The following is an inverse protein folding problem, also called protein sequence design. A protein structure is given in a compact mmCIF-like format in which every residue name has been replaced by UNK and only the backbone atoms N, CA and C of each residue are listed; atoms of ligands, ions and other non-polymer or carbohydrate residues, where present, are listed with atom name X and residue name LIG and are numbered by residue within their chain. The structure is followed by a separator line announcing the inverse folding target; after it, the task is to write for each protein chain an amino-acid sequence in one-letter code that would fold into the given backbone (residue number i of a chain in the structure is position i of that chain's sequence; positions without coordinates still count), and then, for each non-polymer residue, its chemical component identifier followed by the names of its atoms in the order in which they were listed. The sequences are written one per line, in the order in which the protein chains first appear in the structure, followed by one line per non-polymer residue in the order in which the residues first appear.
data_IF_703035289258
#
_entry.id   IF_703035289258
#
_cell.length_a   1.000
_cell.length_b   1.000
_cell.length_c   1.000
_cell.angle_alpha   90.00
_cell.angle_beta   90.00
_cell.angle_gamma   90.00
#
_symmetry.space_group_name_H-M   'P 1'
#
loop_
_entity.id
_entity.type
_entity.pdbx_description
1 polymer ?
#
# COMPACT_ATOMS: atom_id res chain seq x y z
N UNK A 1 3.44 -43.48 -39.74
CA UNK A 1 4.26 -42.17 -40.23
C UNK A 1 3.88 -41.03 -39.31
N UNK A 2 4.08 -41.23 -38.05
CA UNK A 2 4.32 -39.89 -37.03
C UNK A 2 5.21 -38.94 -37.16
N UNK A 3 4.10 -37.67 -37.46
CA UNK A 3 4.93 -36.21 -37.25
C UNK A 3 5.33 -35.47 -36.33
N UNK A 4 6.40 -35.27 -35.63
CA UNK A 4 6.86 -34.55 -34.82
C UNK A 4 6.52 -33.13 -34.84
N UNK A 5 6.57 -32.55 -33.57
CA UNK A 5 6.47 -31.38 -33.54
C UNK A 5 7.38 -30.44 -33.49
N UNK A 6 7.15 -29.99 -34.42
CA UNK A 6 8.53 -28.69 -34.61
C UNK A 6 8.55 -27.84 -33.37
N UNK A 7 9.75 -27.82 -32.59
CA UNK A 7 10.55 -27.15 -31.58
C UNK A 7 10.66 -25.33 -31.87
N UNK A 8 9.57 -24.36 -31.65
CA UNK A 8 10.08 -23.21 -32.47
C UNK A 8 11.45 -22.62 -31.68
N UNK A 9 12.37 -22.08 -32.28
CA UNK A 9 13.45 -21.61 -31.27
C UNK A 9 13.08 -20.48 -30.55
N UNK A 10 13.34 -20.62 -29.35
CA UNK A 10 13.61 -19.65 -28.10
C UNK A 10 14.38 -18.11 -28.65
N UNK A 11 14.14 -17.40 -29.31
CA UNK A 11 14.84 -15.90 -29.50
C UNK A 11 15.62 -15.59 -28.29
N UNK A 12 16.94 -15.78 -28.71
CA UNK A 12 17.94 -15.84 -27.16
C UNK A 12 17.59 -14.24 -27.64
N UNK A 13 17.71 -12.73 -26.23
CA UNK A 13 17.80 -11.50 -26.43
C UNK A 13 19.49 -11.38 -25.92
N UNK A 14 19.81 -10.82 -27.11
CA UNK A 14 21.17 -10.41 -26.50
C UNK A 14 21.50 -9.62 -25.44
N UNK A 15 20.97 -9.10 -25.17
CA UNK A 15 21.41 -8.63 -23.64
C UNK A 15 20.61 -8.97 -22.46
N UNK A 16 21.39 -9.57 -22.00
CA UNK A 16 21.14 -10.18 -20.60
C UNK A 16 20.51 -9.44 -19.79
N UNK A 17 19.06 -9.73 -19.05
CA UNK A 17 18.00 -8.86 -18.66
C UNK A 17 18.99 -8.50 -17.40
N UNK A 18 19.18 -7.10 -16.66
CA UNK A 18 19.65 -6.11 -15.60
C UNK A 18 19.63 -7.13 -14.72
N UNK A 19 18.49 -7.55 -14.42
CA UNK A 19 18.40 -8.84 -13.24
C UNK A 19 19.27 -9.95 -13.34
N UNK A 20 19.24 -10.16 -13.72
CA UNK A 20 20.78 -11.82 -13.78
C UNK A 20 22.21 -11.38 -12.78
N UNK A 21 22.15 -10.26 -12.52
CA UNK A 21 22.60 -9.62 -11.15
C UNK A 21 22.72 -9.26 -9.95
N UNK A 22 21.37 -10.12 -9.07
CA UNK A 22 20.79 -9.12 -8.53
C UNK A 22 21.65 -9.94 -6.84
N UNK A 23 21.98 -8.74 -6.24
CA UNK A 23 22.19 -9.23 -4.78
C UNK A 23 20.68 -9.17 -3.99
N UNK A 24 20.10 -9.82 -3.14
CA UNK A 24 19.28 -10.01 -2.01
C UNK A 24 19.16 -8.21 -1.42
N UNK A 25 18.49 -7.29 -2.48
CA UNK A 25 18.01 -6.15 -1.97
C UNK A 25 17.32 -6.11 -1.02
N UNK A 26 17.40 -5.68 0.32
CA UNK A 26 16.64 -5.83 1.23
C UNK A 26 16.21 -4.15 1.82
N UNK A 27 15.31 -3.81 2.26
CA UNK A 27 15.19 -2.80 2.65
C UNK A 27 16.33 -1.86 4.13
N UNK A 28 16.55 -0.95 4.14
CA UNK A 28 16.95 -0.11 4.93
C UNK A 28 15.82 -0.12 6.16
N UNK A 29 16.29 0.31 7.16
CA UNK A 29 16.09 0.70 8.66
C UNK A 29 15.31 2.05 8.36
N UNK A 30 13.87 2.13 8.71
CA UNK A 30 12.77 2.88 8.42
C UNK A 30 13.60 4.34 8.99
N UNK A 31 13.09 5.42 8.57
CA UNK A 31 13.53 6.97 9.09
C UNK A 31 13.24 6.93 10.89
N UNK A 32 13.97 7.67 11.62
CA UNK A 32 13.73 7.78 13.28
C UNK A 32 12.43 8.99 13.37
N UNK A 33 11.97 10.29 12.60
CA UNK A 33 11.35 10.77 12.87
C UNK A 33 10.20 10.46 11.38
N UNK A 34 9.10 11.13 11.17
CA UNK A 34 8.05 10.84 10.44
C UNK A 34 8.27 12.40 9.78
N UNK A 35 7.84 12.51 8.45
CA UNK A 35 8.27 13.95 7.59
C UNK A 35 7.93 15.12 8.51
N UNK A 36 8.53 15.87 8.44
CA UNK A 36 8.68 17.17 9.05
C UNK A 36 7.98 17.86 8.42
N UNK A 37 7.19 19.11 8.76
CA UNK A 37 6.70 20.27 8.18
C UNK A 37 7.64 21.46 8.65
N UNK A 38 8.04 22.54 7.27
CA UNK A 38 8.68 23.56 7.64
C UNK A 38 8.51 24.60 7.12
N UNK A 39 8.54 26.23 7.52
CA UNK A 39 8.46 27.30 6.77
C UNK A 39 9.72 27.94 7.01
N UNK A 40 9.91 28.41 5.48
CA UNK A 40 11.11 29.55 5.11
C UNK A 40 11.91 28.97 6.65
N UNK A 41 12.81 27.66 6.51
CA UNK A 41 13.73 27.04 7.66
C UNK A 41 13.47 26.89 9.12
N UNK A 42 12.36 27.17 9.56
CA UNK A 42 11.83 26.72 10.51
C UNK A 42 10.48 25.52 10.67
N UNK A 43 11.25 24.70 11.65
CA UNK A 43 10.28 23.56 11.40
C UNK A 43 8.69 23.95 12.15
N UNK A 44 8.01 23.60 12.18
CA UNK A 44 6.48 24.05 12.11
C UNK A 44 6.20 22.49 13.44
N UNK A 45 5.89 23.58 14.69
CA UNK A 45 5.21 22.51 15.74
C UNK A 45 3.78 21.59 15.32
N UNK A 46 3.76 20.57 14.61
CA UNK A 46 2.29 20.04 14.25
C UNK A 46 2.10 19.15 15.64
N UNK A 47 0.91 19.11 15.62
CA UNK A 47 0.18 17.88 16.60
C UNK A 47 0.51 16.29 15.53
N UNK A 48 0.57 15.62 16.19
CA UNK A 48 0.41 14.17 15.61
C UNK A 48 -0.83 13.31 16.33
N UNK A 49 -0.82 12.08 15.23
CA UNK A 49 -2.12 12.03 14.67
C UNK A 49 -1.91 11.00 15.34
N UNK A 50 -3.69 10.65 15.78
CA UNK A 50 -3.89 9.10 16.03
C UNK A 50 -4.51 8.05 15.31
N UNK A 51 -3.83 7.35 14.92
CA UNK A 51 -4.05 6.07 13.97
C UNK A 51 -5.37 5.10 14.94
N UNK A 52 -6.10 4.43 13.63
CA UNK A 52 -7.21 3.47 13.96
C UNK A 52 -7.16 2.37 13.31
N UNK A 53 -7.08 0.97 13.96
CA UNK A 53 -6.98 0.14 13.53
C UNK A 53 -8.40 -0.77 13.78
N UNK A 54 -8.47 -1.12 12.39
CA UNK A 54 -10.17 -1.84 12.59
C UNK A 54 -10.10 -3.43 13.52
N UNK A 55 -10.67 -3.49 14.21
CA UNK A 55 -10.41 -4.90 15.55
C UNK A 55 -11.35 -5.97 14.15
N UNK A 56 -11.49 -6.00 13.30
CA UNK A 56 -11.65 -7.17 12.79
C UNK A 56 -10.39 -7.83 11.91
N UNK A 57 -9.79 -7.28 11.45
CA UNK A 57 -8.10 -7.35 11.10
C UNK A 57 -7.42 -8.38 11.95
N UNK A 58 -7.12 -9.02 11.04
CA UNK A 58 -6.17 -10.94 12.27
C UNK A 58 -5.44 -10.61 12.50
N UNK A 59 -4.87 -9.80 11.10
CA UNK A 59 -3.32 -9.81 11.34
C UNK A 59 -2.66 -8.41 11.13
N UNK A 60 -3.07 -7.34 12.35
CA UNK A 60 -3.15 -6.03 11.61
C UNK A 60 -1.53 -5.62 12.35
N UNK A 61 -1.13 -4.34 11.38
CA UNK A 61 0.18 -3.76 11.53
C UNK A 61 0.44 -2.98 13.09
N UNK A 62 1.20 -3.13 13.87
CA UNK A 62 1.54 -2.92 15.11
C UNK A 62 1.53 -1.67 15.68
N UNK A 63 1.80 -1.07 14.64
CA UNK A 63 2.65 0.30 14.49
C UNK A 63 3.66 0.67 15.85
N UNK A 64 4.02 -0.78 16.64
CA UNK A 64 4.72 -0.73 17.83
C UNK A 64 6.19 0.47 17.33
N UNK A 65 7.07 -0.05 16.37
CA UNK A 65 8.11 0.70 15.36
C UNK A 65 8.18 2.21 15.47
N UNK A 66 6.68 2.37 15.45
CA UNK A 66 6.57 4.02 15.00
C UNK A 66 5.91 4.70 16.34
N UNK A 67 6.31 4.50 17.53
CA UNK A 67 5.72 5.07 19.01
C UNK A 67 5.45 6.95 18.84
N UNK A 68 6.71 7.48 18.10
CA UNK A 68 6.97 8.51 17.70
C UNK A 68 5.88 9.34 16.90
N UNK A 69 5.72 8.55 15.98
CA UNK A 69 4.43 9.53 14.98
C UNK A 69 3.66 9.48 15.28
N UNK A 70 2.64 8.52 16.27
CA UNK A 70 1.22 8.60 16.54
C UNK A 70 1.03 9.23 17.91
N UNK A 71 0.00 10.18 18.74
CA UNK A 71 0.08 10.24 19.76
C UNK A 71 -1.11 8.93 20.70
N UNK A 72 -1.36 8.24 19.87
CA UNK A 72 -1.98 6.86 20.36
C UNK A 72 -2.48 6.08 18.82
N UNK A 73 -2.75 4.88 19.45
CA UNK A 73 -3.25 4.21 18.55
C UNK A 73 -4.30 3.59 19.02
N UNK A 74 -5.63 3.30 18.35
CA UNK A 74 -6.80 3.17 18.92
C UNK A 74 -6.90 1.71 17.77
N UNK A 75 -7.66 0.84 18.90
CA UNK A 75 -8.56 -0.14 17.93
C UNK A 75 -9.96 -0.17 18.59
N UNK A 76 -10.46 -0.11 17.17
CA UNK A 76 -12.18 0.28 17.12
C UNK A 76 -12.70 -0.44 15.65
N UNK A 77 -13.86 -0.92 15.38
CA UNK A 77 -14.02 -1.73 14.01
C UNK A 77 -14.52 0.41 13.24
N UNK A 78 -14.53 0.17 11.95
CA UNK A 78 -14.19 1.26 11.06
C UNK A 78 -15.41 0.78 10.02
N UNK A 79 -15.94 2.06 9.48
CA UNK A 79 -17.01 1.46 8.67
C UNK A 79 -16.45 1.24 7.14
N UNK A 80 -15.67 1.44 7.18
CA UNK A 80 -14.50 0.96 5.48
C UNK A 80 -13.01 0.87 5.91
N UNK A 81 -12.55 0.13 5.54
CA UNK A 81 -10.72 -0.10 5.64
C UNK A 81 -10.57 -0.81 7.11
N UNK A 82 -9.17 -0.87 6.92
CA UNK A 82 -8.40 -1.80 7.69
C UNK A 82 -7.37 -0.37 8.95
N UNK A 83 -7.44 0.75 8.14
CA UNK A 83 -7.02 1.97 9.26
C UNK A 83 -7.30 3.03 8.58
N UNK A 84 -7.11 3.75 9.06
CA UNK A 84 -7.64 5.25 9.57
C UNK A 84 -6.65 6.62 10.50
N UNK A 85 -7.38 7.63 10.28
CA UNK A 85 -6.62 9.01 11.07
C UNK A 85 -8.35 9.21 12.05
N UNK A 86 -7.75 9.42 13.49
CA UNK A 86 -9.08 9.59 14.26
C UNK A 86 -9.40 11.00 13.82
N UNK A 87 -10.84 11.70 13.28
CA UNK A 87 -11.78 12.43 12.64
C UNK A 87 -11.22 12.57 11.59
N UNK A 88 -10.87 11.43 10.25
CA UNK A 88 -10.36 11.33 9.09
C UNK A 88 -11.44 9.88 8.53
N UNK A 89 -11.69 9.67 9.24
CA UNK A 89 -12.71 8.10 9.23
C UNK A 89 -13.19 7.96 7.69
N UNK A 90 -13.83 9.06 7.63
CA UNK A 90 -14.99 9.14 6.38
C UNK A 90 -14.27 9.84 4.95
N UNK A 91 -12.52 9.81 5.09
CA UNK A 91 -11.99 10.87 4.33
C UNK A 91 -10.32 9.95 3.83
N UNK A 92 -9.83 8.95 4.99
CA UNK A 92 -8.41 9.17 5.07
C UNK A 92 -9.00 6.90 5.42
N UNK A 93 -8.40 6.49 4.38
CA UNK A 93 -9.02 4.92 4.51
C UNK A 93 -7.83 4.11 3.86
N UNK A 94 -7.36 3.11 4.42
CA UNK A 94 -6.29 2.02 3.82
C UNK A 94 -7.50 0.73 4.17
N UNK A 95 -6.90 0.22 2.90
CA UNK A 95 -7.01 -1.83 3.02
C UNK A 95 -5.80 -1.90 3.02
N UNK A 96 -5.30 -3.02 3.82
CA UNK A 96 -4.56 -3.88 3.53
C UNK A 96 -4.92 -5.60 3.20
N UNK A 97 -3.89 -5.54 2.05
CA UNK A 97 -3.81 -7.27 1.77
C UNK A 97 -2.33 -8.13 1.69
N UNK A 98 -2.23 -9.37 2.28
CA UNK A 98 -1.48 -9.50 2.04
C UNK A 98 -1.99 -10.75 0.48
N UNK A 99 -0.71 -11.65 0.08
CA UNK A 99 -0.99 -12.35 -1.19
C UNK A 99 -2.06 -13.11 -1.06
N UNK A 100 -2.17 -14.04 -0.35
CA UNK A 100 -3.19 -15.14 -0.34
C UNK A 100 -4.98 -14.37 -0.02
N UNK A 101 -5.06 -13.51 0.63
CA UNK A 101 -5.98 -12.59 1.01
C UNK A 101 -6.51 -11.63 0.03
N UNK A 102 -5.40 -10.77 -1.14
CA UNK A 102 -5.39 -10.20 -2.03
C UNK A 102 -5.77 -11.67 -3.78
N UNK A 103 -5.68 -12.28 -3.73
CA UNK A 103 -5.88 -13.73 -4.53
C UNK A 103 -7.58 -14.02 -4.11
N UNK A 104 -7.28 -14.66 -3.13
CA UNK A 104 -9.02 -14.92 -2.67
C UNK A 104 -10.04 -13.87 -2.87
N UNK A 105 -9.70 -12.31 -2.54
CA UNK A 105 -10.49 -11.08 -2.79
C UNK A 105 -10.62 -11.07 -4.26
N UNK A 106 -9.39 -11.32 -5.17
CA UNK A 106 -9.85 -11.00 -6.62
C UNK A 106 -10.60 -12.48 -7.47
N UNK A 107 -10.80 -13.56 -6.48
CA UNK A 107 -11.30 -14.51 -7.36
C UNK A 107 -12.92 -14.76 -6.50
N UNK A 108 -12.74 -15.58 -5.19
CA UNK A 108 -13.92 -15.98 -4.46
C UNK A 108 -14.36 -15.16 -3.88
N UNK A 109 -13.71 -13.80 -3.85
CA UNK A 109 -14.77 -13.01 -2.53
C UNK A 109 -15.08 -11.28 -3.67
N UNK A 110 -14.99 -11.53 -5.13
CA UNK A 110 -14.58 -10.33 -5.88
C UNK A 110 -15.36 -9.24 -5.56
N UNK A 111 -16.84 -10.03 -5.92
CA UNK A 111 -18.13 -8.50 -5.72
C UNK A 111 -18.03 -7.75 -4.23
N UNK A 112 -17.25 -8.45 -3.37
CA UNK A 112 -17.54 -7.62 -2.54
C UNK A 112 -16.36 -7.12 -1.80
N UNK A 113 -15.18 -7.34 -2.75
CA UNK A 113 -13.71 -6.56 -2.74
C UNK A 113 -14.25 -5.39 -3.61
N UNK A 114 -14.52 -5.83 -4.70
CA UNK A 114 -14.57 -4.81 -5.79
C UNK A 114 -15.37 -3.41 -4.80
N UNK A 115 -16.93 -4.39 -4.78
CA UNK A 115 -17.93 -2.84 -3.99
C UNK A 115 -17.02 -2.04 -2.51
N UNK A 116 -16.14 -2.77 -1.91
CA UNK A 116 -15.14 -1.91 -0.86
C UNK A 116 -14.01 -1.15 -1.64
N UNK A 117 -13.91 -1.56 -2.88
CA UNK A 117 -13.02 -0.62 -3.45
C UNK A 117 -13.24 0.33 -3.95
N UNK A 118 -14.46 0.58 -4.69
CA UNK A 118 -15.37 1.35 -5.42
C UNK A 118 -15.72 2.33 -3.90
N UNK A 119 -16.25 1.95 -2.79
CA UNK A 119 -16.77 3.20 -1.89
C UNK A 119 -14.94 3.75 -1.38
N UNK A 120 -13.74 3.47 -1.35
CA UNK A 120 -12.69 3.55 -0.85
C UNK A 120 -12.68 4.52 -2.01
N UNK A 121 -12.45 4.17 -3.45
CA UNK A 121 -12.78 5.33 -4.58
C UNK A 121 -13.05 6.49 -4.35
N UNK A 122 -14.39 6.45 -3.71
CA UNK A 122 -15.12 7.62 -3.43
C UNK A 122 -14.30 8.76 -2.34
N UNK A 123 -13.35 8.18 -1.61
CA UNK A 123 -13.05 9.09 -0.38
C UNK A 123 -11.46 9.68 -1.01
N UNK A 124 -11.25 11.09 -0.42
CA UNK A 124 -9.84 11.50 -0.71
C UNK A 124 -8.45 11.39 -0.63
N UNK A 125 -8.55 10.19 0.31
CA UNK A 125 -7.51 9.72 0.68
C UNK A 125 -7.20 8.29 0.98
N UNK A 126 -7.68 7.42 -0.01
CA UNK A 126 -7.48 6.08 -0.11
C UNK A 126 -6.26 5.46 -0.47
N UNK A 127 -5.80 4.25 0.07
CA UNK A 127 -5.18 3.37 -0.21
C UNK A 127 -5.12 2.20 -0.15
N UNK A 128 -4.91 0.89 -1.11
CA UNK A 128 -4.45 -0.21 -1.01
C UNK A 128 -3.06 -0.69 -0.71
N UNK A 129 -2.56 -1.29 0.37
CA UNK A 129 -1.36 -1.65 0.46
C UNK A 129 -1.54 -3.46 0.73
N UNK A 130 -0.32 -3.89 -0.44
CA UNK A 130 -0.55 -5.29 -1.01
C UNK A 130 1.00 -5.59 -0.33
N UNK A 131 0.65 -6.62 1.40
CA UNK A 131 2.38 -6.87 1.97
C UNK A 131 3.27 -8.00 1.14
N UNK A 132 2.98 -8.30 -0.26
CA UNK A 132 4.15 -8.74 -1.36
C UNK A 132 4.36 -7.62 -2.39
N UNK A 133 5.22 -8.45 -3.27
CA UNK A 133 5.84 -7.98 -4.30
C UNK A 133 5.11 -8.31 -5.56
N UNK A 134 5.51 -7.33 -6.50
CA UNK A 134 4.38 -7.16 -7.60
C UNK A 134 4.99 -8.32 -8.33
N UNK A 135 6.45 -8.79 -8.70
CA UNK A 135 6.74 -9.62 -8.80
C UNK A 135 6.46 -11.67 -8.80
N UNK A 136 5.76 -11.22 -7.43
CA UNK A 136 5.26 -12.68 -6.11
C UNK A 136 3.99 -12.68 -7.50
N UNK A 137 3.01 -11.56 -6.46
CA UNK A 137 2.10 -10.76 -6.95
C UNK A 137 1.83 -11.76 -8.98
N UNK A 138 3.00 -11.43 -9.16
CA UNK A 138 2.91 -12.23 -10.98
C UNK A 138 3.07 -13.80 -11.32
N UNK A 139 4.07 -14.32 -10.43
CA UNK A 139 4.33 -15.63 -10.27
C UNK A 139 3.22 -16.66 -10.42
N UNK A 140 3.58 -17.75 -10.52
CA UNK A 140 2.71 -19.14 -10.69
C UNK A 140 2.38 -19.23 -8.87
N UNK A 141 0.77 -19.65 -8.48
CA UNK A 141 0.19 -19.93 -7.34
C UNK A 141 0.49 -21.29 -7.08
N UNK A 142 0.84 -21.86 -5.86
CA UNK A 142 0.47 -22.61 -5.45
C UNK A 142 -1.07 -23.38 -6.00
N UNK A 143 -1.05 -24.51 -6.48
CA UNK A 143 -2.05 -25.38 -6.93
C UNK A 143 -2.97 -24.98 -7.81
N UNK A 144 -2.45 -23.90 -9.04
CA UNK A 144 -2.71 -22.65 -9.74
C UNK A 144 -4.27 -21.94 -9.33
N UNK A 145 -4.32 -21.86 -7.93
CA UNK A 145 -4.99 -21.08 -7.33
C UNK A 145 -6.32 -19.89 -7.55
N UNK A 146 -5.51 -19.21 -8.66
CA UNK A 146 -5.82 -18.34 -9.70
C UNK A 146 -4.62 -18.16 -10.99
N UNK A 147 -5.50 -16.96 -12.02
CA UNK A 147 -4.32 -16.74 -13.12
C UNK A 147 -3.44 -15.67 -12.65
N UNK A 148 -2.20 -15.04 -12.26
CA UNK A 148 -1.22 -14.60 -12.29
C UNK A 148 -1.95 -13.06 -12.60
N UNK A 149 -1.96 -13.29 -13.93
CA UNK A 149 -2.15 -12.31 -15.19
C UNK A 149 -3.70 -11.75 -15.10
N UNK A 150 -4.48 -12.38 -14.32
CA UNK A 150 -5.80 -11.84 -14.23
C UNK A 150 -5.93 -11.36 -12.37
N UNK A 151 -4.86 -11.48 -11.48
CA UNK A 151 -4.79 -10.91 -10.75
C UNK A 151 -4.30 -9.53 -11.16
N UNK A 152 -3.00 -9.33 -11.36
CA UNK A 152 -2.27 -7.71 -12.33
C UNK A 152 -3.60 -7.55 -12.77
N UNK A 153 -3.85 -7.94 -13.75
CA UNK A 153 -5.19 -7.07 -14.73
C UNK A 153 -6.03 -6.05 -13.87
N UNK A 154 -6.24 -7.21 -12.47
CA UNK A 154 -7.40 -6.70 -11.74
C UNK A 154 -6.90 -4.91 -10.75
N UNK A 155 -5.43 -5.44 -10.33
CA UNK A 155 -4.89 -4.41 -9.66
C UNK A 155 -4.70 -3.34 -10.85
N UNK A 156 -4.77 -3.60 -11.74
CA UNK A 156 -4.28 -2.28 -12.70
C UNK A 156 -5.64 -1.64 -13.01
N UNK A 157 -6.50 -2.62 -13.04
CA UNK A 157 -7.91 -1.85 -13.44
C UNK A 157 -8.44 -0.97 -11.92
N UNK A 158 -8.10 -1.37 -10.80
CA UNK A 158 -8.23 -0.58 -9.41
C UNK A 158 -7.12 0.57 -9.45
N UNK A 159 -6.32 0.68 -10.24
CA UNK A 159 -5.51 2.25 -10.59
C UNK A 159 -5.74 2.68 -11.46
N UNK A 160 -6.55 2.39 -12.72
CA UNK A 160 -6.66 3.53 -13.81
C UNK A 160 -8.04 3.40 -14.15
N UNK A 161 -9.05 2.39 -13.14
CA UNK A 161 -10.47 3.10 -13.51
C UNK A 161 -11.05 3.06 -12.31
N UNK A 162 -10.96 2.82 -11.01
CA UNK A 162 -10.89 3.33 -10.17
C UNK A 162 -10.18 5.04 -9.92
N UNK A 163 -8.87 4.94 -9.93
CA UNK A 163 -8.32 5.91 -9.66
C UNK A 163 -7.99 5.62 -8.13
N UNK A 164 -7.81 4.51 -7.66
CA UNK A 164 -7.52 3.91 -6.29
C UNK A 164 -5.97 3.81 -6.36
N UNK A 165 -4.83 4.38 -5.92
CA UNK A 165 -3.75 4.02 -5.72
C UNK A 165 -3.53 2.46 -4.95
N UNK A 166 -2.38 1.77 -4.94
CA UNK A 166 -2.09 1.00 -4.17
C UNK A 166 -0.36 0.80 -4.34
N UNK A 167 -0.04 0.02 -3.70
CA UNK A 167 1.62 0.04 -3.21
C UNK A 167 1.53 -1.59 -2.60
N UNK A 168 2.50 -1.93 -3.23
CA UNK A 168 3.04 -3.54 -2.94
C UNK A 168 4.40 -3.23 -2.21
N UNK A 169 4.82 -3.48 -1.22
CA UNK A 169 5.97 -3.23 -0.17
C UNK A 169 6.52 -4.62 0.40
N UNK A 170 6.77 -5.14 -0.27
CA UNK A 170 6.96 -6.84 -0.29
C UNK A 170 6.85 -7.51 1.04
N UNK A 171 7.24 -6.85 2.46
CA UNK A 171 7.23 -7.56 3.75
C UNK A 171 6.15 -6.55 4.58
N UNK A 172 5.70 -7.50 5.27
CA UNK A 172 4.48 -6.58 6.64
C UNK A 172 5.36 -5.67 6.82
N UNK A 173 6.38 -5.81 7.62
CA UNK A 173 7.23 -4.63 8.10
C UNK A 173 7.38 -3.44 7.64
N UNK A 174 7.19 -3.64 5.90
CA UNK A 174 7.75 -2.32 5.25
C UNK A 174 6.46 -2.06 4.64
N UNK A 175 5.09 -2.81 4.89
CA UNK A 175 3.65 -2.46 4.97
C UNK A 175 3.40 -1.91 5.97
N UNK A 176 4.00 -1.54 7.58
CA UNK A 176 3.86 -1.06 8.34
C UNK A 176 4.50 0.11 8.23
N UNK A 177 5.26 0.08 7.95
CA UNK A 177 6.20 1.75 7.88
C UNK A 177 5.14 2.33 6.34
N UNK A 178 4.94 1.87 5.30
CA UNK A 178 4.24 2.66 4.44
C UNK A 178 2.82 3.17 5.02
N UNK A 179 1.82 1.96 5.45
CA UNK A 179 1.10 2.76 6.10
C UNK A 179 1.20 3.81 7.29
N UNK A 180 1.95 3.72 8.37
CA UNK A 180 2.60 4.49 9.07
C UNK A 180 2.48 5.91 8.64
N UNK A 181 3.53 6.22 7.59
CA UNK A 181 4.01 7.36 6.73
C UNK A 181 2.69 7.95 6.34
N UNK A 182 1.61 6.88 5.26
CA UNK A 182 1.10 7.56 5.00
C UNK A 182 -0.18 7.94 5.77
N UNK A 183 -0.82 7.15 6.87
CA UNK A 183 -1.48 8.24 7.65
C UNK A 183 -0.92 9.39 8.82
N UNK A 184 0.31 9.11 8.28
CA UNK A 184 0.74 10.47 8.84
C UNK A 184 0.55 11.49 7.78
N UNK A 185 1.39 11.94 7.31
CA UNK A 185 1.18 12.48 5.76
C UNK A 185 0.48 13.27 5.73
N UNK A 186 -1.07 12.43 5.35
CA UNK A 186 -2.56 12.20 5.02
C UNK A 186 -3.06 13.52 6.04
N UNK A 187 -3.05 13.19 7.94
CA UNK A 187 -3.18 13.91 8.60
C UNK A 187 -2.31 15.37 8.59
N UNK A 188 -0.60 15.46 8.28
CA UNK A 188 0.10 16.35 8.40
C UNK A 188 -0.68 17.39 7.40
N UNK A 189 -0.51 17.05 6.06
CA UNK A 189 -1.63 17.61 4.85
C UNK A 189 -2.89 18.39 5.77
N UNK A 190 -3.30 17.47 5.98
CA UNK A 190 -5.29 18.69 6.36
C UNK A 190 -5.16 19.17 7.60
N UNK A 191 -3.99 18.57 8.15
CA UNK A 191 -3.95 19.62 9.51
C UNK A 191 -3.13 21.36 8.76
N UNK A 192 -2.18 21.01 8.44
CA UNK A 192 -1.61 22.54 7.42
C UNK A 192 -2.64 23.29 6.90
N UNK A 193 -3.41 22.31 5.65
CA UNK A 193 -4.26 22.96 4.79
C UNK A 193 -5.19 23.73 5.60
N UNK A 194 -5.96 23.16 7.00
CA UNK A 194 -7.00 23.68 7.88
C UNK A 194 -6.34 24.99 8.66
N UNK A 195 -4.55 24.63 8.80
CA UNK A 195 -4.66 26.06 9.89
C UNK A 195 -3.80 27.02 9.01
N UNK A 196 -3.92 27.10 7.39
CA UNK A 196 -3.64 28.22 6.65
C UNK A 196 -2.29 28.21 6.22
N UNK A 197 -1.39 27.38 6.62
CA UNK A 197 0.06 26.81 6.43
C UNK A 197 0.55 26.34 5.02
N UNK A 198 -0.70 25.83 4.03
CA UNK A 198 -0.10 25.59 3.34
C UNK A 198 0.48 24.25 3.08
N UNK A 199 0.92 23.58 1.80
CA UNK A 199 1.49 22.25 2.06
C UNK A 199 2.94 22.28 1.67
N UNK A 200 3.72 23.12 2.57
CA UNK A 200 5.29 23.19 2.40
C UNK A 200 5.55 22.56 3.76
N UNK A 201 6.37 21.15 2.97
CA UNK A 201 7.54 20.24 3.63
C UNK A 201 8.79 20.91 3.91
N UNK A 202 9.74 20.49 4.39
CA UNK A 202 10.85 20.66 4.32
C UNK A 202 11.66 20.71 2.98
N UNK A 203 12.08 22.21 2.69
CA UNK A 203 12.80 22.60 1.03
C UNK A 203 12.57 21.49 0.35
N UNK A 204 11.65 21.27 -1.30
CA UNK A 204 11.96 20.51 -2.20
C UNK A 204 11.07 19.03 -2.22
N UNK A 205 10.63 19.09 -1.17
CA UNK A 205 9.54 17.58 -1.17
C UNK A 205 8.10 17.71 -1.83
N UNK A 206 8.46 18.13 -3.04
CA UNK A 206 7.64 17.61 -4.07
C UNK A 206 6.62 19.07 -4.32
#
# INVERSE_FOLDING_TARGET
MLLEPTCMPRKRTLIPSPLAWTTLNLPVPHPPLPVVAERGGTQLRTPLPVAIVDTREQNPLSFRRFRGWFAKIEYRALPLGDYSVKGMEDTCVVERKDLADLICSFTTNRTVFVNRLRRMAERPHSLLVVTSSLSEIKSEYPYRAANPNRITQSLIAVLTGLHLPFICTDTHELGEEIVASYLYQTFLYDWLDRNGHGRHLSDGDL
#
